data_IF_130978278192
#
_entry.id   IF_130978278192
#
_cell.length_a   1.000
_cell.length_b   1.000
_cell.length_c   1.000
_cell.angle_alpha   90.00
_cell.angle_beta   90.00
_cell.angle_gamma   90.00
#
_symmetry.space_group_name_H-M   'P 1'
#
loop_
_entity.id
_entity.type
_entity.pdbx_description
1 polymer ?
#
# COMPACT_ATOMS: atom_id res chain seq x y z
N UNK A 1 -10.16 68.22 -21.57
CA UNK A 1 -9.33 67.19 -22.51
C UNK A 1 -9.30 65.71 -21.32
N UNK A 2 -9.69 64.62 -22.05
CA UNK A 2 -9.65 63.44 -21.29
C UNK A 2 -8.66 62.88 -21.13
N UNK A 3 -8.38 62.11 -20.06
CA UNK A 3 -6.95 61.11 -19.76
C UNK A 3 -7.74 60.07 -18.46
N UNK A 4 -8.02 59.23 -19.37
CA UNK A 4 -8.28 57.70 -18.58
C UNK A 4 -7.33 57.48 -18.40
N UNK A 5 -6.83 56.18 -17.45
CA UNK A 5 -6.64 54.65 -17.07
C UNK A 5 -5.00 55.06 -16.51
N UNK A 6 -4.87 53.55 -15.67
CA UNK A 6 -5.21 52.84 -14.95
C UNK A 6 -4.45 52.06 -13.80
N UNK A 7 -5.23 51.75 -12.77
CA UNK A 7 -5.07 50.83 -12.08
C UNK A 7 -5.05 49.62 -12.12
N UNK A 8 -3.98 49.12 -12.35
CA UNK A 8 -3.37 47.71 -12.37
C UNK A 8 -3.47 46.95 -11.60
N UNK A 9 -4.61 46.41 -11.65
CA UNK A 9 -5.02 45.69 -9.94
C UNK A 9 -4.37 43.55 -9.99
N UNK A 10 -2.96 43.90 -10.59
CA UNK A 10 -2.39 42.59 -10.75
C UNK A 10 -3.17 41.35 -9.69
N UNK A 11 -3.94 40.64 -10.06
CA UNK A 11 -4.85 39.70 -9.71
C UNK A 11 -3.85 38.72 -9.16
N UNK A 12 -2.78 38.70 -8.32
CA UNK A 12 -1.91 37.24 -7.82
C UNK A 12 -3.40 35.66 -7.83
N UNK A 13 -3.63 35.13 -8.67
CA UNK A 13 -4.45 34.63 -9.05
C UNK A 13 -3.76 33.11 -7.92
N UNK A 14 -4.30 32.97 -6.88
CA UNK A 14 -3.84 31.61 -6.16
C UNK A 14 -4.19 30.55 -7.45
N UNK A 15 -2.93 29.75 -7.30
CA UNK A 15 -3.10 28.34 -8.06
C UNK A 15 -4.46 27.65 -7.51
N UNK A 16 -5.00 27.05 -8.00
CA UNK A 16 -6.31 26.77 -7.65
C UNK A 16 -5.59 24.91 -7.17
N UNK A 17 -6.41 24.64 -6.53
CA UNK A 17 -6.53 23.38 -6.19
C UNK A 17 -6.44 22.04 -7.28
N UNK A 18 -6.66 22.51 -7.95
CA UNK A 18 -6.79 21.15 -9.17
C UNK A 18 -4.99 21.02 -10.05
N UNK A 19 -4.05 22.49 -9.89
CA UNK A 19 -3.20 22.69 -10.41
C UNK A 19 -2.36 21.41 -10.16
N UNK A 20 -2.21 21.28 -8.55
CA UNK A 20 -1.44 20.61 -7.37
C UNK A 20 -1.31 19.17 -8.21
N UNK A 21 -2.37 18.69 -7.94
CA UNK A 21 -2.57 16.90 -8.41
C UNK A 21 -2.52 17.02 -9.73
N UNK A 22 -3.05 17.42 -10.77
CA UNK A 22 -2.37 17.45 -12.18
C UNK A 22 -0.91 16.97 -12.26
N UNK A 23 -0.30 18.25 -11.38
CA UNK A 23 0.96 18.24 -11.66
C UNK A 23 1.67 16.72 -10.91
N UNK A 24 0.93 16.55 -10.00
CA UNK A 24 1.42 15.49 -9.31
C UNK A 24 1.16 13.56 -10.26
N UNK A 25 0.25 13.78 -10.82
CA UNK A 25 -0.34 12.53 -12.17
C UNK A 25 1.02 12.82 -12.83
N UNK A 26 1.25 14.12 -14.05
CA UNK A 26 2.10 14.33 -14.45
C UNK A 26 3.37 13.52 -14.13
N UNK A 27 4.08 14.21 -12.88
CA UNK A 27 5.63 13.66 -12.44
C UNK A 27 5.44 11.91 -12.27
N UNK A 28 4.33 11.54 -11.63
CA UNK A 28 4.02 10.11 -11.95
C UNK A 28 4.24 9.58 -13.06
N UNK A 29 3.60 9.78 -14.10
CA UNK A 29 3.64 9.26 -15.19
C UNK A 29 4.70 9.27 -16.08
N UNK A 30 5.71 10.26 -15.70
CA UNK A 30 7.00 10.43 -16.17
C UNK A 30 7.88 9.28 -15.42
N UNK A 31 8.24 9.37 -13.89
CA UNK A 31 8.29 8.48 -13.21
C UNK A 31 8.19 7.29 -13.65
N UNK A 32 7.06 6.62 -13.79
CA UNK A 32 6.58 5.04 -14.28
C UNK A 32 6.98 4.87 -15.57
N UNK A 33 7.67 6.11 -16.62
CA UNK A 33 8.17 5.71 -17.83
C UNK A 33 9.46 5.68 -17.44
N UNK A 34 10.33 6.37 -17.11
CA UNK A 34 11.62 5.97 -16.70
C UNK A 34 11.76 4.74 -15.89
N UNK A 35 11.45 4.44 -15.11
CA UNK A 35 11.63 3.36 -14.30
C UNK A 35 11.55 1.87 -15.74
N UNK A 36 10.33 2.13 -16.79
CA UNK A 36 10.65 1.06 -17.50
C UNK A 36 11.75 1.42 -18.62
N UNK A 37 12.28 2.34 -18.42
CA UNK A 37 13.87 2.46 -19.36
C UNK A 37 14.59 1.19 -19.04
N UNK A 38 14.99 0.36 -20.35
CA UNK A 38 16.31 -0.51 -20.01
C UNK A 38 17.71 -0.20 -18.90
N UNK A 39 18.15 0.63 -18.92
CA UNK A 39 19.12 1.38 -17.95
C UNK A 39 18.09 1.31 -16.59
N UNK A 40 17.27 1.55 -16.19
CA UNK A 40 16.73 1.86 -15.19
C UNK A 40 16.70 0.63 -14.47
N UNK A 41 15.61 -0.41 -15.21
CA UNK A 41 15.80 -1.45 -15.18
C UNK A 41 16.36 -2.65 -15.05
N UNK A 42 17.62 -2.44 -15.22
CA UNK A 42 19.31 -3.12 -15.11
C UNK A 42 19.46 -2.63 -13.86
N UNK A 43 19.49 -1.25 -13.41
CA UNK A 43 19.47 -0.71 -12.66
C UNK A 43 19.63 -1.25 -10.92
N UNK A 44 17.88 -0.99 -11.13
CA UNK A 44 16.84 -1.85 -9.71
C UNK A 44 17.12 -3.17 -9.71
N UNK A 45 17.22 -4.04 -11.03
CA UNK A 45 17.37 -5.16 -10.40
C UNK A 45 18.84 -5.63 -9.94
N UNK A 46 19.69 -4.91 -10.23
CA UNK A 46 21.29 -5.58 -9.76
C UNK A 46 21.09 -4.15 -8.07
N UNK A 47 20.94 -3.18 -8.11
CA UNK A 47 21.43 -2.52 -7.53
C UNK A 47 20.07 -2.02 -5.79
N UNK A 48 18.70 -2.24 -6.38
CA UNK A 48 17.90 -2.38 -5.51
C UNK A 48 17.37 -3.74 -4.83
N UNK A 49 16.93 -5.16 -5.95
CA UNK A 49 16.57 -5.97 -5.18
C UNK A 49 18.06 -6.52 -4.53
N UNK A 50 17.09 -7.34 -3.45
CA UNK A 50 18.25 -8.26 -3.07
C UNK A 50 18.52 -9.16 -3.52
N UNK A 51 19.61 -9.85 -3.44
CA UNK A 51 20.06 -11.36 -3.85
C UNK A 51 18.92 -12.52 -3.78
N UNK A 52 18.26 -12.12 -2.44
CA UNK A 52 17.45 -13.21 -2.02
C UNK A 52 15.49 -12.81 -2.76
N UNK A 53 15.67 -11.85 -2.74
CA UNK A 53 14.38 -11.16 -4.28
C UNK A 53 14.76 -11.73 -5.41
N UNK A 54 15.71 -11.52 -6.14
CA UNK A 54 15.89 -12.08 -7.32
C UNK A 54 15.84 -12.85 -6.66
N UNK A 55 16.53 -14.30 -6.53
CA UNK A 55 16.30 -15.85 -6.38
C UNK A 55 15.19 -15.89 -6.81
N UNK A 56 14.15 -15.45 -5.53
CA UNK A 56 12.63 -15.94 -5.61
C UNK A 56 11.83 -15.43 -6.82
N UNK A 57 12.68 -14.82 -7.46
CA UNK A 57 12.09 -14.06 -9.32
C UNK A 57 12.89 -15.24 -10.54
N UNK A 58 13.60 -16.36 -10.15
CA UNK A 58 14.17 -17.42 -10.72
C UNK A 58 15.88 -16.79 -11.21
N UNK A 59 16.12 -15.28 -10.72
CA UNK A 59 17.36 -14.31 -11.23
C UNK A 59 17.26 -14.00 -13.14
N UNK A 60 16.51 -14.25 -13.45
CA UNK A 60 16.43 -13.70 -14.89
C UNK A 60 15.16 -12.77 -14.76
N UNK A 61 15.99 -11.26 -15.30
CA UNK A 61 15.56 -9.95 -15.25
C UNK A 61 14.52 -10.13 -16.75
N UNK A 62 14.61 -10.75 -17.71
CA UNK A 62 13.94 -10.23 -18.84
C UNK A 62 12.57 -11.32 -18.82
N UNK A 63 12.92 -12.71 -17.68
CA UNK A 63 11.53 -13.23 -17.51
C UNK A 63 11.09 -12.65 -16.63
N UNK A 64 11.20 -11.98 -15.77
CA UNK A 64 10.38 -10.80 -15.29
C UNK A 64 9.66 -9.70 -15.72
N UNK A 65 10.54 -9.14 -16.41
CA UNK A 65 9.84 -8.36 -16.96
C UNK A 65 8.90 -8.49 -18.06
N UNK A 66 9.06 -10.12 -18.87
CA UNK A 66 8.15 -10.75 -19.75
C UNK A 66 6.93 -10.80 -18.75
N UNK A 67 6.73 -11.72 -17.55
CA UNK A 67 5.46 -11.84 -16.77
C UNK A 67 5.10 -10.25 -15.91
N UNK A 68 5.51 -9.50 -15.72
CA UNK A 68 5.09 -8.92 -14.76
C UNK A 68 5.26 -7.06 -15.36
N UNK A 69 5.49 -7.18 -17.22
CA UNK A 69 5.77 -5.73 -17.75
C UNK A 69 6.53 -4.98 -17.12
N UNK A 70 6.38 -4.62 -15.29
CA UNK A 70 7.03 -3.40 -14.93
C UNK A 70 7.96 -3.84 -13.66
N UNK A 71 8.79 -3.54 -13.21
CA UNK A 71 9.72 -3.15 -11.75
C UNK A 71 8.91 -3.26 -10.89
N UNK A 72 8.11 -2.08 -11.14
CA UNK A 72 7.19 -1.66 -10.04
C UNK A 72 6.07 -2.22 -9.68
N UNK A 73 5.64 -3.10 -10.67
CA UNK A 73 4.62 -4.18 -10.01
C UNK A 73 5.60 -5.46 -9.10
N UNK A 74 6.80 -5.87 -9.69
CA UNK A 74 7.51 -6.85 -9.33
C UNK A 74 7.85 -6.15 -7.64
N UNK A 75 8.17 -5.26 -7.51
CA UNK A 75 7.86 -4.47 -5.80
C UNK A 75 7.25 -4.35 -5.31
N UNK A 76 5.74 -3.82 -5.58
CA UNK A 76 4.55 -3.66 -5.35
C UNK A 76 4.01 -5.48 -4.36
N UNK A 77 4.36 -6.48 -5.50
CA UNK A 77 4.35 -8.13 -5.19
C UNK A 77 4.98 -8.11 -3.65
N UNK A 78 6.49 -7.88 -3.83
CA UNK A 78 7.29 -8.11 -3.15
C UNK A 78 7.29 -7.76 -1.55
N UNK A 79 7.20 -6.31 -1.82
CA UNK A 79 6.93 -5.58 -0.38
C UNK A 79 5.60 -5.19 -0.07
N UNK A 80 4.09 -5.86 -0.31
CA UNK A 80 2.99 -5.53 0.09
C UNK A 80 2.32 -4.40 0.16
N UNK A 81 3.15 -2.98 -0.74
CA UNK A 81 2.81 -1.95 -1.00
C UNK A 81 2.02 -1.74 -2.15
N UNK A 82 1.55 -0.79 -2.06
CA UNK A 82 0.54 0.10 -3.10
C UNK A 82 1.46 -0.03 -4.46
N UNK A 83 1.14 0.14 -5.92
CA UNK A 83 1.69 0.49 -7.15
C UNK A 83 2.15 1.44 -7.44
N UNK A 84 1.65 2.89 -7.01
CA UNK A 84 1.86 4.29 -7.06
C UNK A 84 2.83 4.46 -6.01
N UNK A 85 2.86 4.03 -4.53
CA UNK A 85 3.96 3.85 -3.88
C UNK A 85 5.25 2.98 -4.13
N UNK A 86 5.05 1.99 -4.86
CA UNK A 86 6.77 1.68 -5.27
C UNK A 86 7.11 1.58 -6.57
N UNK A 87 5.95 2.69 -7.70
CA UNK A 87 6.91 3.57 -8.31
C UNK A 87 7.77 4.61 -7.86
N UNK A 88 6.86 4.91 -6.58
CA UNK A 88 7.69 6.26 -5.90
C UNK A 88 8.71 6.18 -5.12
N UNK A 89 8.68 5.27 -4.40
CA UNK A 89 10.44 3.86 -3.89
C UNK A 89 11.08 4.04 -4.80
N UNK A 90 11.04 3.64 -5.93
CA UNK A 90 11.83 2.77 -6.86
C UNK A 90 12.58 3.82 -7.34
N UNK A 91 12.07 5.29 -7.70
CA UNK A 91 12.77 6.94 -8.07
C UNK A 91 13.82 7.42 -7.11
N UNK A 92 12.64 6.93 -5.92
CA UNK A 92 13.83 7.50 -4.77
C UNK A 92 14.97 6.90 -4.21
N UNK A 93 15.05 5.31 -4.85
CA UNK A 93 15.98 4.29 -4.56
C UNK A 93 16.99 4.74 -5.63
N UNK A 94 16.41 4.82 -6.82
CA UNK A 94 17.20 5.16 -8.08
C UNK A 94 17.86 6.62 -8.25
N UNK A 95 17.50 7.09 -6.72
CA UNK A 95 18.58 8.90 -7.23
C UNK A 95 17.66 10.11 -8.26
N UNK A 96 16.46 9.14 -8.71
CA UNK A 96 15.61 10.07 -9.64
C UNK A 96 14.73 11.06 -8.77
N UNK A 97 14.38 11.14 -8.00
CA UNK A 97 13.17 11.90 -7.21
C UNK A 97 14.11 11.88 -5.94
N UNK A 98 14.09 13.32 -5.79
CA UNK A 98 14.66 13.52 -4.20
C UNK A 98 13.46 12.93 -3.15
N UNK A 99 14.02 13.12 -1.71
CA UNK A 99 12.74 12.81 -0.86
C UNK A 99 11.90 13.47 -0.47
N UNK A 100 11.96 14.85 -0.37
CA UNK A 100 10.95 16.13 -0.14
C UNK A 100 9.59 16.06 -1.49
N UNK A 101 10.14 15.92 -3.07
CA UNK A 101 9.64 15.86 -3.90
C UNK A 101 8.63 14.07 -3.71
N UNK A 102 8.87 13.28 -3.25
CA UNK A 102 8.49 11.93 -3.34
C UNK A 102 7.30 11.99 -2.13
N UNK A 103 7.60 12.89 -1.00
CA UNK A 103 6.66 13.25 0.29
C UNK A 103 5.58 13.73 -0.19
N UNK A 104 5.39 14.44 -1.18
CA UNK A 104 4.55 15.97 -1.93
C UNK A 104 3.90 14.67 -2.50
N UNK A 105 4.38 13.69 -3.84
CA UNK A 105 3.65 13.34 -4.14
C UNK A 105 3.26 11.79 -3.40
N UNK A 106 3.46 11.23 -2.97
CA UNK A 106 2.30 10.42 -1.82
C UNK A 106 1.09 11.66 -1.17
N UNK A 107 1.46 12.27 -0.64
CA UNK A 107 0.25 13.21 0.21
C UNK A 107 -1.05 13.66 -1.46
N UNK A 108 -0.34 14.11 -2.42
CA UNK A 108 -1.47 14.29 -3.33
C UNK A 108 -2.28 12.80 -4.31
N UNK A 109 -1.17 12.20 -3.80
CA UNK A 109 -1.65 10.60 -4.20
C UNK A 109 -2.65 9.84 -3.22
N UNK A 110 -2.55 10.39 -1.65
CA UNK A 110 -3.74 10.50 -0.68
C UNK A 110 -2.98 8.96 -0.13
N UNK A 111 -1.94 8.81 -0.32
CA UNK A 111 -0.68 7.93 0.14
C UNK A 111 0.13 8.21 1.15
N UNK A 112 0.50 7.48 2.59
CA UNK A 112 1.04 7.07 3.10
C UNK A 112 2.53 7.94 2.93
N UNK A 113 3.42 8.55 3.96
CA UNK A 113 4.66 8.94 3.95
C UNK A 113 5.51 7.83 3.71
N UNK A 114 6.56 8.00 3.07
CA UNK A 114 7.75 6.96 2.87
C UNK A 114 8.40 6.05 4.35
N UNK A 115 8.54 7.26 5.37
CA UNK A 115 8.94 6.75 6.56
C UNK A 115 7.32 7.08 7.50
N UNK A 116 6.99 6.25 7.50
CA UNK A 116 6.10 6.11 8.56
C UNK A 116 5.93 5.10 9.79
N UNK A 117 6.51 5.67 11.09
CA UNK A 117 6.41 5.20 11.97
C UNK A 117 5.96 4.46 12.63
N UNK A 118 5.75 3.14 13.64
CA UNK A 118 4.58 2.91 14.32
C UNK A 118 3.55 3.66 15.08
N UNK A 119 4.60 4.62 15.77
CA UNK A 119 3.59 5.58 16.50
C UNK A 119 2.98 6.71 15.86
N UNK A 120 3.39 7.22 14.78
CA UNK A 120 2.83 7.79 13.80
C UNK A 120 1.85 6.82 13.20
N UNK A 121 1.79 5.98 12.51
CA UNK A 121 0.24 5.41 11.97
C UNK A 121 -0.33 4.87 13.22
N UNK A 122 -0.09 4.85 14.28
CA UNK A 122 -0.75 4.28 15.52
C UNK A 122 -1.41 5.89 15.95
N UNK A 123 -1.04 6.70 16.03
CA UNK A 123 -1.65 7.96 16.22
C UNK A 123 -2.56 8.63 15.36
N UNK A 124 -2.34 8.37 13.83
CA UNK A 124 -3.24 8.82 12.63
C UNK A 124 -4.52 7.64 12.97
N UNK A 125 -4.71 7.00 13.43
CA UNK A 125 -6.02 5.75 13.62
C UNK A 125 -5.83 4.69 12.65
N UNK A 126 -5.15 4.27 11.99
CA UNK A 126 -4.48 3.75 11.11
C UNK A 126 -4.62 2.16 11.64
N UNK A 127 -4.72 0.75 10.64
CA UNK A 127 -4.79 -0.34 11.22
C UNK A 127 -3.39 -0.73 10.89
N UNK A 128 -2.80 -0.87 12.41
CA UNK A 128 -1.17 -1.22 12.57
C UNK A 128 -1.45 -2.69 12.94
N UNK A 129 -0.33 -3.28 12.00
CA UNK A 129 -0.37 -4.69 12.70
C UNK A 129 0.72 -5.15 12.65
N UNK A 130 1.33 -6.05 13.69
CA UNK A 130 2.90 -6.30 14.41
C UNK A 130 3.01 -7.31 14.40
N UNK A 131 3.53 -8.41 13.38
CA UNK A 131 3.75 -9.65 12.91
C UNK A 131 4.25 -10.36 14.03
N UNK A 132 5.21 -9.78 14.41
CA UNK A 132 6.47 -10.79 15.73
C UNK A 132 5.44 -11.29 16.87
N UNK A 133 5.49 -10.08 17.34
CA UNK A 133 4.79 -9.48 18.97
C UNK A 133 3.38 -10.15 18.96
N UNK A 134 2.64 -9.69 17.82
CA UNK A 134 1.24 -10.40 17.70
C UNK A 134 0.41 -9.14 17.95
N UNK A 135 1.10 -7.75 17.93
CA UNK A 135 0.44 -6.70 18.42
C UNK A 135 -0.63 -5.77 17.42
N UNK A 136 -2.01 -5.58 17.81
CA UNK A 136 -2.86 -4.64 16.56
C UNK A 136 -3.28 -3.58 16.99
N UNK A 137 -3.25 -2.29 16.49
CA UNK A 137 -3.93 -1.30 16.91
C UNK A 137 -4.76 -1.19 15.87
N UNK A 138 -5.82 0.03 16.21
CA UNK A 138 -7.28 0.37 15.23
C UNK A 138 -7.82 1.63 15.90
N UNK A 139 -7.73 2.36 15.45
CA UNK A 139 -8.02 3.66 15.67
C UNK A 139 -7.81 4.23 16.76
N UNK A 140 -6.40 4.13 17.05
CA UNK A 140 -5.46 5.28 18.18
C UNK A 140 -5.58 3.92 19.24
N UNK A 141 -6.55 2.77 19.78
CA UNK A 141 -6.29 1.63 20.47
C UNK A 141 -5.50 0.52 20.08
N UNK A 142 -5.04 0.07 20.88
CA UNK A 142 -4.26 -1.27 21.12
C UNK A 142 -5.59 -2.35 21.14
N UNK A 143 -5.78 -3.49 20.35
CA UNK A 143 -6.56 -4.59 20.50
C UNK A 143 -5.74 -5.71 21.53
N UNK A 144 -6.31 -6.10 22.93
CA UNK A 144 -5.63 -6.48 23.67
C UNK A 144 -6.75 -8.06 23.55
N UNK A 145 -6.09 -8.54 22.68
CA UNK A 145 -6.54 -10.14 21.76
C UNK A 145 -5.43 -10.93 22.25
N UNK A 146 -5.94 -12.30 22.96
CA UNK A 146 -4.55 -13.39 23.07
C UNK A 146 -4.47 -13.88 21.96
N UNK A 147 -3.95 -13.39 20.48
CA UNK A 147 -3.40 -14.01 19.60
C UNK A 147 -2.76 -15.15 19.34
N UNK A 148 -1.84 -15.73 20.54
CA UNK A 148 -0.90 -16.62 20.67
C UNK A 148 -2.08 -18.05 21.03
N UNK A 149 -3.34 -17.85 21.66
CA UNK A 149 -4.22 -18.80 21.61
C UNK A 149 -5.13 -18.84 20.46
N UNK A 150 -5.13 -18.24 19.58
CA UNK A 150 -5.94 -18.01 18.65
C UNK A 150 -4.97 -18.05 17.23
N UNK A 151 -4.21 -19.10 16.87
CA UNK A 151 -3.49 -19.06 15.55
C UNK A 151 -3.62 -18.80 14.73
N UNK A 152 -4.85 -19.59 14.34
CA UNK A 152 -5.63 -19.89 12.91
C UNK A 152 -6.02 -18.28 12.18
N UNK A 153 -6.97 -17.68 13.43
CA UNK A 153 -7.31 -16.84 13.28
C UNK A 153 -6.23 -15.59 13.13
N UNK A 154 -5.42 -15.47 13.59
CA UNK A 154 -4.64 -14.59 13.77
C UNK A 154 -3.84 -14.19 12.02
N UNK A 155 -3.45 -16.00 11.29
CA UNK A 155 -2.96 -15.78 10.36
C UNK A 155 -3.72 -15.45 9.60
N UNK A 156 -5.42 -15.84 9.27
CA UNK A 156 -6.40 -14.87 8.80
C UNK A 156 -6.30 -13.92 8.82
N UNK A 157 -6.30 -12.84 9.61
CA UNK A 157 -6.25 -11.57 10.03
C UNK A 157 -5.02 -11.21 9.53
N UNK A 158 -3.74 -11.12 9.25
CA UNK A 158 -2.65 -11.20 8.99
C UNK A 158 -2.90 -10.97 7.00
N UNK A 159 -3.27 -11.85 6.91
CA UNK A 159 -3.20 -12.33 5.65
C UNK A 159 -4.59 -11.55 4.38
N UNK A 160 -5.85 -11.08 5.73
CA UNK A 160 -6.87 -10.05 5.12
C UNK A 160 -6.19 -8.56 4.80
N UNK A 161 -5.04 -8.54 6.18
CA UNK A 161 -4.54 -7.06 6.11
C UNK A 161 -3.60 -7.12 4.79
N UNK A 162 -3.03 -8.42 4.54
CA UNK A 162 -2.22 -7.89 3.29
C UNK A 162 -2.81 -8.34 2.06
N UNK A 163 -4.36 -8.87 1.65
CA UNK A 163 -4.71 -8.44 0.71
C UNK A 163 -5.41 -7.50 0.65
N UNK A 164 -6.12 -6.95 1.75
CA UNK A 164 -6.40 -5.52 1.50
C UNK A 164 -5.75 -4.28 0.76
N UNK A 165 -4.27 -4.53 1.71
CA UNK A 165 -2.95 -3.42 1.04
C UNK A 165 -2.50 -4.01 -0.20
N UNK A 166 -2.42 -5.26 -1.05
CA UNK A 166 -2.77 -5.47 -2.28
C UNK A 166 -3.89 -4.46 -3.08
N UNK A 167 -4.86 -4.14 -2.71
CA UNK A 167 -6.17 -3.85 -2.97
C UNK A 167 -7.07 -5.24 -3.56
N UNK A 168 -6.81 -6.26 -3.07
CA UNK A 168 -6.69 -7.57 -3.91
C UNK A 168 -7.86 -8.54 -2.70
N UNK A 169 -9.17 -8.92 -3.47
CA UNK A 169 -10.15 -10.11 -2.30
C UNK A 169 -9.13 -11.37 -1.24
N UNK A 170 -9.86 -11.52 -0.86
CA UNK A 170 -9.71 -13.00 -0.35
C UNK A 170 -10.81 -14.20 -0.34
N UNK A 171 -9.53 -15.34 -1.03
CA UNK A 171 -10.94 -16.59 -1.14
C UNK A 171 -10.51 -17.62 -0.62
N UNK A 172 -10.57 -18.89 -1.21
CA UNK A 172 -10.02 -20.17 0.03
C UNK A 172 -8.57 -20.09 -0.64
N UNK A 173 -8.23 -20.14 -2.07
CA UNK A 173 -6.99 -20.45 -3.16
C UNK A 173 -5.92 -19.81 -2.39
N UNK A 174 -6.63 -18.45 -1.73
CA UNK A 174 -5.27 -17.47 -0.45
C UNK A 174 -5.10 -18.89 0.73
N UNK A 175 -5.51 -19.73 1.03
CA UNK A 175 -5.73 -20.47 1.96
C UNK A 175 -4.92 -21.87 1.97
N UNK A 176 -4.09 -22.13 0.44
CA UNK A 176 -4.07 -23.30 -0.46
C UNK A 176 -4.79 -24.37 -1.14
N UNK A 177 -4.44 -25.24 -1.92
CA UNK A 177 -5.32 -25.63 -2.76
C UNK A 177 -6.19 -26.49 -2.18
N UNK A 178 -6.14 -27.27 -1.10
CA UNK A 178 -7.01 -27.85 -0.45
C UNK A 178 -7.92 -27.21 0.69
N UNK A 179 -7.40 -25.72 0.42
CA UNK A 179 -8.66 -25.55 1.57
C UNK A 179 -9.99 -25.49 1.10
N UNK A 180 -10.87 -25.37 2.36
CA UNK A 180 -12.11 -25.55 1.98
C UNK A 180 -12.85 -24.49 1.35
N UNK A 181 -13.84 -24.53 0.46
CA UNK A 181 -14.46 -23.34 -0.29
C UNK A 181 -15.09 -22.39 0.72
N UNK A 182 -15.73 -22.63 2.37
CA UNK A 182 -16.01 -22.27 3.71
C UNK A 182 -15.05 -21.36 4.11
N UNK A 183 -13.80 -21.86 4.14
CA UNK A 183 -12.55 -21.37 4.94
C UNK A 183 -12.76 -19.93 5.21
N UNK A 184 -13.13 -18.77 4.53
CA UNK A 184 -12.97 -17.23 4.89
C UNK A 184 -14.39 -17.04 5.33
N UNK A 185 -15.60 -17.49 4.89
CA UNK A 185 -16.60 -17.59 5.75
C UNK A 185 -16.91 -17.59 7.01
N UNK A 186 -16.17 -19.63 7.39
CA UNK A 186 -16.08 -19.68 8.85
C UNK A 186 -15.02 -18.99 9.70
N UNK A 187 -13.84 -18.67 9.13
CA UNK A 187 -12.91 -17.98 9.85
C UNK A 187 -13.10 -16.57 10.36
N UNK A 188 -13.95 -15.79 9.25
CA UNK A 188 -14.27 -14.39 9.47
C UNK A 188 -15.68 -14.41 10.59
N UNK A 189 -16.09 -15.46 10.75
CA UNK A 189 -17.71 -15.67 11.64
C UNK A 189 -16.75 -15.57 13.11
N UNK A 190 -15.79 -16.70 13.06
CA UNK A 190 -15.00 -17.33 14.10
C UNK A 190 -14.49 -15.82 14.67
N UNK A 191 -13.58 -15.06 13.92
CA UNK A 191 -12.80 -13.43 14.12
C UNK A 191 -14.22 -13.12 14.76
N UNK A 192 -15.37 -12.95 14.54
CA UNK A 192 -16.80 -12.20 15.17
C UNK A 192 -16.55 -12.10 16.69
N UNK A 193 -15.98 -13.73 16.99
CA UNK A 193 -16.75 -14.08 18.29
C UNK A 193 -15.59 -14.17 19.30
N UNK A 194 -14.32 -13.72 18.59
CA UNK A 194 -13.35 -13.40 19.40
C UNK A 194 -13.51 -12.41 20.44
N UNK A 195 -12.95 -12.04 21.95
CA UNK A 195 -13.25 -11.18 22.96
C UNK A 195 -12.18 -10.36 22.07
N UNK A 196 -12.94 -8.77 22.39
CA UNK A 196 -11.78 -7.89 22.40
C UNK A 196 -11.69 -7.55 20.97
N UNK A 197 -11.88 -8.35 20.07
CA UNK A 197 -12.39 -8.02 18.64
C UNK A 197 -13.37 -6.85 18.32
N UNK A 198 -13.21 -5.81 17.28
CA UNK A 198 -13.84 -4.47 17.15
C UNK A 198 -14.70 -4.44 16.58
N UNK A 199 -16.05 -4.21 16.61
CA UNK A 199 -17.52 -5.01 15.65
C UNK A 199 -16.75 -4.13 14.63
N UNK A 200 -16.93 -2.62 14.45
CA UNK A 200 -16.66 -2.03 13.46
C UNK A 200 -15.02 -2.41 12.07
N UNK A 201 -14.25 -2.97 12.83
CA UNK A 201 -13.34 -3.44 12.40
C UNK A 201 -13.54 -4.85 10.97
N UNK A 202 -14.78 -5.36 12.16
CA UNK A 202 -15.76 -6.80 11.22
C UNK A 202 -16.61 -6.31 10.79
N UNK A 203 -17.42 -5.10 10.38
CA UNK A 203 -17.75 -4.85 9.50
C UNK A 203 -17.39 -4.42 8.26
N UNK A 204 -16.22 -3.92 8.23
CA UNK A 204 -15.20 -3.77 7.02
C UNK A 204 -14.74 -5.06 6.19
N UNK A 205 -15.30 -6.01 6.68
CA UNK A 205 -15.08 -7.31 5.85
C UNK A 205 -16.34 -7.11 4.87
N UNK A 206 -15.99 -6.57 3.87
CA UNK A 206 -17.40 -6.81 2.73
C UNK A 206 -17.06 -8.06 2.01
N UNK A 207 -18.52 -8.42 1.19
CA UNK A 207 -18.45 -9.42 0.04
C UNK A 207 -18.38 -8.70 -0.79
N UNK A 208 -17.05 -9.88 -1.99
CA UNK A 208 -16.81 -9.07 -3.13
C UNK A 208 -17.03 -9.74 -4.25
N UNK A 209 -17.84 -11.10 -4.30
CA UNK A 209 -18.12 -11.75 -5.15
C UNK A 209 -18.66 -13.20 -4.77
N UNK A 210 -18.64 -14.19 -5.49
CA UNK A 210 -19.34 -15.51 -4.93
C UNK A 210 -18.19 -15.77 -3.82
N UNK A 211 -18.38 -15.73 -2.69
CA UNK A 211 -17.18 -16.88 -1.41
C UNK A 211 -15.24 -15.81 -1.33
N UNK A 212 -15.73 -14.74 -1.55
CA UNK A 212 -14.98 -13.68 -1.77
C UNK A 212 -15.03 -12.90 -0.62
N UNK A 213 -14.64 -12.57 0.29
CA UNK A 213 -14.52 -11.34 0.87
C UNK A 213 -13.29 -10.13 0.96
N UNK A 214 -13.28 -9.36 1.12
CA UNK A 214 -12.62 -8.26 1.14
C UNK A 214 -12.37 -6.96 2.70
N UNK A 215 -11.59 -6.69 2.78
CA UNK A 215 -11.08 -6.13 3.98
C UNK A 215 -11.21 -4.96 3.38
N UNK A 216 -12.30 -4.16 3.50
CA UNK A 216 -12.23 -2.04 3.50
C UNK A 216 -12.12 -1.52 3.62
N UNK A 217 -10.70 -1.48 4.04
CA UNK A 217 -9.49 -0.29 4.46
C UNK A 217 -8.54 -0.30 3.41
N UNK A 218 -8.84 1.33 3.13
CA UNK A 218 -7.39 2.07 2.23
C UNK A 218 -6.45 0.97 2.71
N UNK A 219 -5.55 0.57 1.09
CA UNK A 219 -4.04 0.47 1.44
C UNK A 219 -3.65 1.01 2.34
N UNK A 220 -3.21 2.67 2.26
CA UNK A 220 -2.74 2.92 2.83
C UNK A 220 -2.81 3.43 4.20
N UNK A 221 -3.79 3.03 4.52
CA UNK A 221 -4.40 2.86 6.03
C UNK A 221 -4.10 1.63 6.78
N UNK A 222 -3.38 0.74 6.15
CA UNK A 222 -2.77 -0.72 6.83
C UNK A 222 -1.28 -0.60 6.84
N UNK A 223 -0.75 -0.82 7.78
CA UNK A 223 0.65 -1.08 8.43
C UNK A 223 0.69 -2.29 8.89
N UNK A 224 2.01 -2.80 8.24
CA UNK A 224 2.28 -4.36 8.66
C UNK A 224 4.03 -4.32 8.83
N UNK A 225 4.05 -4.33 9.99
CA UNK A 225 5.60 -4.33 10.60
C UNK A 225 5.92 -5.79 10.76
N UNK A 226 7.32 -5.82 11.00
CA UNK A 226 8.40 -7.11 10.65
C UNK A 226 9.17 -6.95 11.59
N UNK A 227 9.46 -6.17 12.79
CA UNK A 227 10.54 -5.80 13.21
C UNK A 227 10.44 -6.44 14.63
#
# INVERSE_FOLDING_TARGET
MIATHSSSNTDKSIPSCNTSFEEARRVFHLLRWHLNSPAARKRIWNEIFTEQQRDRLGNDLAATVRKYKDLALVWHELTNTTYPRAVIVLSVKLGQLPKYRAEWLLREGKEAPLEMTRSQAIAEGYLVVHRNSREVWWRNEALLIEWGNHQVLWDFFVKACEHAKRNKALDYRSFGEDASTKIVAERKCRLKQLPGFPPELYDLFQTEGVRTQRLAISPDEIFLFED
#
